data_IF_568247757139
#
_entry.id   IF_568247757139
#
_cell.length_a   1.000
_cell.length_b   1.000
_cell.length_c   1.000
_cell.angle_alpha   90.00
_cell.angle_beta   90.00
_cell.angle_gamma   90.00
#
_symmetry.space_group_name_H-M   'P 1'
#
loop_
_entity.id
_entity.type
_entity.pdbx_description
1 polymer ?
#
# COMPACT_ATOMS: atom_id res chain seq x y z
N UNK A 1 -28.89 -11.24 2.00
CA UNK A 1 -27.69 -11.31 1.22
C UNK A 1 -26.42 -10.18 1.48
N UNK A 2 -25.65 -10.77 2.68
CA UNK A 2 -24.47 -10.25 2.68
C UNK A 2 -23.13 -11.18 2.84
N UNK A 3 -22.73 -11.52 2.11
CA UNK A 3 -21.67 -12.16 1.87
C UNK A 3 -20.25 -11.64 1.11
N UNK A 4 -20.41 -10.44 1.39
CA UNK A 4 -19.57 -9.67 0.74
C UNK A 4 -18.66 -9.05 1.37
N UNK A 5 -18.55 -9.09 3.05
CA UNK A 5 -17.39 -8.74 3.89
C UNK A 5 -16.21 -9.57 3.81
N UNK A 6 -15.12 -9.28 3.49
CA UNK A 6 -13.55 -10.11 3.31
C UNK A 6 -13.31 -10.23 5.15
N UNK A 7 -14.25 -11.22 5.59
CA UNK A 7 -13.03 -11.28 7.01
C UNK A 7 -12.43 -12.34 6.48
N UNK A 8 -11.04 -11.05 6.92
CA UNK A 8 -9.76 -11.73 7.38
C UNK A 8 -9.53 -12.82 8.00
N UNK A 9 -10.56 -13.31 9.42
CA UNK A 9 -10.35 -14.01 10.02
C UNK A 9 -10.97 -15.35 9.75
N UNK A 10 -11.56 -15.43 8.54
CA UNK A 10 -12.12 -16.84 7.82
C UNK A 10 -10.82 -17.27 6.91
N UNK A 11 -9.56 -16.67 6.87
CA UNK A 11 -8.59 -17.12 5.54
C UNK A 11 -7.40 -18.34 6.39
N UNK A 12 -7.88 -19.83 6.50
CA UNK A 12 -7.35 -20.54 7.04
C UNK A 12 -6.18 -21.06 5.79
N UNK A 13 -4.89 -21.41 5.97
CA UNK A 13 -4.06 -21.86 5.01
C UNK A 13 -3.11 -21.38 4.52
N UNK A 14 -2.91 -21.79 2.61
CA UNK A 14 -1.43 -20.72 2.15
C UNK A 14 -1.70 -20.13 2.14
N UNK A 15 -2.87 -19.13 1.99
CA UNK A 15 -3.72 -17.76 1.47
C UNK A 15 -2.78 -16.93 2.81
N UNK A 16 -3.04 -17.01 4.44
CA UNK A 16 -2.52 -16.58 5.00
C UNK A 16 -0.66 -16.60 5.32
N UNK A 17 0.04 -17.66 4.90
CA UNK A 17 1.18 -17.43 4.64
C UNK A 17 1.64 -16.72 3.76
N UNK A 18 0.99 -16.12 2.71
CA UNK A 18 1.40 -15.50 1.38
C UNK A 18 1.22 -13.90 2.01
N UNK A 19 -0.28 -13.98 2.55
CA UNK A 19 -0.48 -12.55 3.48
C UNK A 19 0.34 -12.29 4.37
N UNK A 20 0.92 -13.01 5.28
CA UNK A 20 2.11 -12.62 6.16
C UNK A 20 3.61 -12.43 5.59
N UNK A 21 3.78 -12.98 4.12
CA UNK A 21 5.19 -12.61 3.56
C UNK A 21 4.53 -11.21 2.91
N UNK A 22 3.61 -11.05 2.37
CA UNK A 22 3.30 -9.46 1.92
C UNK A 22 3.18 -8.42 2.76
N UNK A 23 2.56 -8.47 4.04
CA UNK A 23 2.73 -7.98 5.26
C UNK A 23 4.05 -7.65 5.89
N UNK A 24 5.40 -8.16 5.76
CA UNK A 24 6.72 -7.82 6.22
C UNK A 24 6.97 -6.96 4.60
N UNK A 25 6.42 -6.69 3.67
CA UNK A 25 6.70 -5.60 3.33
C UNK A 25 6.36 -4.53 3.03
N UNK A 26 5.25 -4.09 4.29
CA UNK A 26 4.09 -3.19 4.61
C UNK A 26 5.54 -2.35 6.03
N UNK A 27 5.31 -1.00 6.00
CA UNK A 27 6.06 -0.56 7.49
C UNK A 27 5.99 -0.83 7.89
N UNK A 28 6.43 -1.13 9.67
CA UNK A 28 6.27 -1.45 10.80
C UNK A 28 5.08 -0.61 11.50
N UNK A 29 5.12 0.67 11.22
CA UNK A 29 4.06 1.61 11.58
C UNK A 29 2.86 1.50 11.67
N UNK A 30 2.56 0.82 10.43
CA UNK A 30 1.38 0.61 9.59
C UNK A 30 0.75 -0.97 9.52
N UNK A 31 1.98 -1.61 9.96
CA UNK A 31 1.40 -3.13 9.86
C UNK A 31 0.13 -3.90 10.95
N UNK A 32 -0.27 -3.06 11.68
CA UNK A 32 -1.58 -3.24 13.01
C UNK A 32 -2.70 -2.00 12.42
N UNK A 33 -2.78 -1.83 11.01
CA UNK A 33 -3.83 -0.79 10.50
C UNK A 33 -4.55 -1.82 9.94
N UNK A 34 -5.93 -1.93 10.47
CA UNK A 34 -6.64 -3.39 9.91
C UNK A 34 -7.33 -2.59 8.94
N UNK A 35 -7.63 -1.32 8.42
CA UNK A 35 -7.96 -0.98 7.31
C UNK A 35 -6.71 -1.21 6.23
N UNK A 36 -5.58 -0.85 6.43
CA UNK A 36 -4.75 -1.57 5.15
C UNK A 36 -4.80 -2.66 4.99
N UNK A 37 -4.63 -4.04 6.27
CA UNK A 37 -4.57 -5.64 6.36
C UNK A 37 -5.98 -5.89 5.22
N UNK A 38 -6.77 -5.17 5.57
CA UNK A 38 -8.27 -5.33 4.52
C UNK A 38 -7.91 -5.31 3.58
N UNK A 39 -7.16 -3.74 2.54
CA UNK A 39 -7.06 -3.57 1.78
C UNK A 39 -5.98 -4.39 0.77
N UNK A 40 -5.07 -4.79 1.75
CA UNK A 40 -4.13 -5.94 0.89
C UNK A 40 -4.69 -7.22 1.07
N UNK A 41 -5.15 -7.68 2.17
CA UNK A 41 -5.63 -9.22 1.70
C UNK A 41 -7.39 -9.35 0.16
N UNK A 42 -7.91 -8.02 0.27
CA UNK A 42 -8.35 -7.99 -1.00
C UNK A 42 -7.84 -7.65 -2.36
N UNK A 43 -6.56 -7.46 -2.55
CA UNK A 43 -6.25 -7.03 -3.80
C UNK A 43 -5.16 -8.64 -3.70
N UNK A 44 -4.84 -9.29 -2.86
CA UNK A 44 -4.08 -10.38 -2.76
C UNK A 44 -4.91 -11.39 -3.17
N UNK A 45 -6.51 -11.07 -3.01
CA UNK A 45 -7.80 -12.58 -3.52
C UNK A 45 -7.98 -11.81 -4.87
N UNK A 46 -8.21 -10.64 -5.45
CA UNK A 46 -8.57 -10.50 -6.76
C UNK A 46 -7.41 -10.62 -7.29
N UNK A 47 -5.98 -9.58 -7.15
CA UNK A 47 -5.14 -10.00 -8.61
C UNK A 47 -4.27 -10.65 -8.13
N UNK A 48 -4.04 -11.45 -7.12
CA UNK A 48 -3.04 -12.43 -6.64
C UNK A 48 -1.73 -12.34 -6.31
N UNK A 49 -0.82 -12.97 -5.83
CA UNK A 49 0.20 -12.86 -4.96
C UNK A 49 1.29 -11.97 -6.13
N UNK A 50 1.52 -12.68 -7.23
CA UNK A 50 2.75 -11.95 -8.00
C UNK A 50 2.30 -10.08 -8.41
N UNK A 51 1.40 -10.14 -8.15
CA UNK A 51 0.52 -8.76 -9.20
C UNK A 51 0.61 -7.98 -7.69
N UNK A 52 0.28 -8.38 -7.05
CA UNK A 52 -0.10 -7.46 -5.27
C UNK A 52 1.62 -7.11 -4.51
N UNK A 53 2.05 -8.27 -4.79
CA UNK A 53 3.57 -7.61 -4.92
C UNK A 53 4.21 -6.58 -5.39
N UNK A 54 4.16 -6.84 -6.62
CA UNK A 54 4.83 -5.75 -7.66
C UNK A 54 4.65 -4.36 -7.66
N UNK A 55 3.03 -4.18 -7.13
CA UNK A 55 1.76 -3.38 -7.10
C UNK A 55 2.86 -2.73 -5.36
N UNK A 56 2.78 -3.83 -4.65
CA UNK A 56 3.07 -2.53 -3.07
C UNK A 56 4.95 -2.39 -3.19
N UNK A 57 5.41 -3.49 -3.94
CA UNK A 57 7.26 -2.49 -3.98
C UNK A 57 7.01 -1.25 -4.96
N UNK A 58 6.81 -1.13 -6.05
CA UNK A 58 6.35 0.52 -6.66
C UNK A 58 5.94 1.38 -5.80
N UNK A 59 4.22 1.13 -4.98
CA UNK A 59 3.61 2.01 -3.87
C UNK A 59 5.00 2.65 -2.54
N UNK A 60 5.65 1.74 -2.42
CA UNK A 60 6.31 1.76 -1.16
C UNK A 60 7.96 2.55 -2.07
N UNK A 61 8.52 2.17 -2.87
CA UNK A 61 9.29 3.02 -3.98
C UNK A 61 8.72 4.52 -4.37
N UNK A 62 7.32 4.65 -4.23
CA UNK A 62 6.60 6.05 -4.51
C UNK A 62 6.84 7.29 -3.40
N UNK A 63 6.63 6.24 -2.39
CA UNK A 63 6.38 6.95 -1.04
C UNK A 63 7.77 7.27 -0.22
N UNK A 64 9.08 6.62 -0.55
CA UNK A 64 10.33 6.74 -0.04
C UNK A 64 10.49 8.23 -0.86
N UNK A 65 10.54 7.93 -2.59
CA UNK A 65 11.28 8.97 -3.32
C UNK A 65 10.09 10.22 -2.67
N UNK A 66 8.82 10.48 -2.29
CA UNK A 66 8.18 11.32 -2.17
C UNK A 66 8.28 12.19 -0.61
N UNK A 67 8.77 11.58 0.21
CA UNK A 67 8.56 11.85 1.58
C UNK A 67 7.38 11.85 2.31
N UNK A 68 6.50 10.61 1.97
CA UNK A 68 5.00 10.67 2.36
C UNK A 68 5.13 10.25 3.57
N UNK A 69 4.55 11.61 4.74
CA UNK A 69 4.38 11.20 6.16
C UNK A 69 3.51 10.54 6.78
N UNK A 70 2.17 10.57 5.74
CA UNK A 70 0.73 9.88 5.91
C UNK A 70 0.86 8.20 6.32
N UNK A 71 0.00 7.63 6.44
CA UNK A 71 -0.41 6.71 7.01
C UNK A 71 -0.44 5.63 5.57
N UNK A 72 0.38 4.83 4.91
CA UNK A 72 0.24 4.11 3.94
C UNK A 72 -1.50 3.10 3.44
N UNK A 73 -2.04 3.31 4.36
CA UNK A 73 -3.17 2.99 3.78
C UNK A 73 -3.91 4.48 2.80
N UNK A 74 -3.96 5.67 3.50
CA UNK A 74 -3.80 6.64 2.94
C UNK A 74 -3.48 6.97 1.55
N UNK A 75 -2.28 6.35 1.16
CA UNK A 75 -1.74 6.49 0.26
C UNK A 75 -2.03 5.36 -1.09
N UNK A 76 -2.50 4.61 -0.28
CA UNK A 76 -3.04 3.42 -1.42
C UNK A 76 -4.52 3.36 -1.70
N UNK A 77 -5.74 3.68 -1.00
CA UNK A 77 -6.71 3.76 -0.92
C UNK A 77 -7.53 4.67 -2.31
N UNK A 78 -6.17 5.80 -2.54
CA UNK A 78 -6.44 6.81 -3.42
C UNK A 78 -6.23 6.20 -5.14
N UNK A 79 -6.09 4.73 -5.02
CA UNK A 79 -6.02 4.20 -6.36
C UNK A 79 -6.20 4.83 -7.72
N UNK A 80 -7.18 5.44 -7.65
CA UNK A 80 -7.72 6.51 -8.97
C UNK A 80 -7.29 7.79 -9.40
N UNK A 81 -6.41 7.78 -8.36
CA UNK A 81 -5.18 8.89 -8.69
C UNK A 81 -4.20 8.47 -8.67
N UNK A 82 -3.33 8.74 -9.80
CA UNK A 82 -1.84 8.92 -9.64
C UNK A 82 -1.43 9.67 -8.98
N UNK A 83 -1.23 9.66 -7.52
CA UNK A 83 -0.96 10.83 -6.90
C UNK A 83 1.03 10.46 -7.52
N UNK A 84 1.23 10.93 -8.74
CA UNK A 84 2.17 11.54 -9.38
C UNK A 84 2.30 12.63 -8.12
N UNK A 85 3.50 11.93 -7.27
CA UNK A 85 4.19 12.88 -6.32
C UNK A 85 4.98 14.30 -6.82
N UNK A 86 3.55 15.42 -6.50
CA UNK A 86 3.59 16.60 -6.69
C UNK A 86 5.07 17.54 -6.42
N UNK A 87 5.78 16.90 -6.71
CA UNK A 87 7.60 17.54 -7.62
C UNK A 87 7.08 19.11 -8.00
N UNK A 88 5.81 19.84 -7.21
CA UNK A 88 5.81 20.92 -7.11
C UNK A 88 7.48 21.38 -6.64
N UNK A 89 8.35 21.23 -7.21
CA UNK A 89 9.53 22.36 -7.57
C UNK A 89 9.70 23.00 -6.53
N UNK A 90 10.69 22.20 -5.53
CA UNK A 90 11.82 22.62 -4.91
C UNK A 90 12.84 23.11 -6.05
N UNK A 91 12.97 23.95 -6.98
CA UNK A 91 13.98 24.24 -7.45
C UNK A 91 14.74 25.34 -6.71
N UNK A 92 15.64 25.38 -6.01
CA UNK A 92 16.06 26.38 -5.16
C UNK A 92 16.54 27.69 -6.12
N UNK A 93 15.67 28.21 -5.74
CA UNK A 93 16.03 29.78 -6.71
C UNK A 93 17.19 29.90 -6.88
N UNK A 94 17.29 30.20 -8.18
CA UNK A 94 19.31 30.34 -8.65
C UNK A 94 19.34 31.67 -8.19
N UNK A 95 19.97 31.63 -7.06
CA UNK A 95 21.56 32.51 -6.44
C UNK A 95 21.13 34.02 -7.39
N UNK A 96 20.17 34.72 -6.62
CA UNK A 96 20.42 36.38 -6.48
C UNK A 96 21.72 36.65 -5.92
N UNK A 97 22.46 37.42 -7.04
CA UNK A 97 23.84 37.84 -6.95
C UNK A 97 24.07 38.70 -6.49
#
# INVERSE_FOLDING_TARGET
MPDKVIAIEKFEGPYQTIFLKIMQMVPDRDKNDKKLQRLIAFRLRTDGEAATREYLINKIRDIIQCGYTGSFYNFLKDDLKVKECDLKDKTPDPLEA
#
